data_IF_831699297925
#
_entry.id   IF_831699297925
#
_cell.length_a   1.000
_cell.length_b   1.000
_cell.length_c   1.000
_cell.angle_alpha   90.00
_cell.angle_beta   90.00
_cell.angle_gamma   90.00
#
_symmetry.space_group_name_H-M   'P 1'
#
loop_
_entity.id
_entity.type
_entity.pdbx_description
1 polymer ?
#
# COMPACT_ATOMS: atom_id res chain seq x y z
N UNK A 1 -7.98 33.00 -3.76
CA UNK A 1 -8.40 31.95 -2.90
C UNK A 1 -7.13 31.09 -2.21
N UNK A 2 -7.46 31.04 -0.69
CA UNK A 2 -6.01 30.59 -0.17
C UNK A 2 -6.08 29.39 0.55
N UNK A 3 -5.72 28.16 -0.91
CA UNK A 3 -6.42 26.93 -0.82
C UNK A 3 -5.25 25.76 0.62
N UNK A 4 -4.60 26.51 1.17
CA UNK A 4 -4.13 25.98 2.59
C UNK A 4 -5.05 25.74 3.52
N UNK A 5 -6.21 26.76 3.80
CA UNK A 5 -7.38 27.14 4.49
C UNK A 5 -8.47 26.28 3.90
N UNK A 6 -9.12 25.14 2.94
CA UNK A 6 -9.84 24.53 2.42
C UNK A 6 -9.22 23.26 2.28
N UNK A 7 -8.03 22.80 2.75
CA UNK A 7 -7.13 20.99 2.79
C UNK A 7 -7.34 20.76 4.13
N UNK A 8 -7.33 19.11 4.47
CA UNK A 8 -7.41 18.83 5.71
C UNK A 8 -5.91 19.16 6.28
N UNK A 9 -6.34 19.60 7.33
CA UNK A 9 -4.41 19.77 8.31
C UNK A 9 -3.29 18.88 7.64
N UNK A 10 -4.14 17.66 7.61
CA UNK A 10 -2.28 16.69 7.50
C UNK A 10 -1.90 16.57 5.93
N UNK A 11 -3.10 17.07 4.71
CA UNK A 11 -2.77 17.34 4.02
C UNK A 11 -1.31 18.27 3.79
N UNK A 12 -1.19 19.83 4.37
CA UNK A 12 -0.23 20.76 3.89
C UNK A 12 1.18 20.20 4.63
N UNK A 13 0.73 18.76 5.79
CA UNK A 13 2.43 18.35 6.12
C UNK A 13 2.61 17.35 5.16
N UNK A 14 2.22 16.71 4.45
CA UNK A 14 2.78 15.65 3.52
C UNK A 14 3.73 16.16 2.73
N UNK A 15 4.66 15.27 2.69
CA UNK A 15 6.16 14.72 1.86
C UNK A 15 5.59 14.09 1.00
N UNK A 16 5.33 14.13 -0.95
CA UNK A 16 4.99 13.17 -1.61
C UNK A 16 6.27 12.00 -1.89
N UNK A 17 5.32 10.75 -1.60
CA UNK A 17 6.31 10.00 -1.92
C UNK A 17 7.35 9.58 -3.33
N UNK A 18 8.23 9.74 -2.87
CA UNK A 18 9.30 9.36 -4.09
C UNK A 18 9.84 8.11 -4.26
N UNK A 19 9.12 7.63 -5.47
CA UNK A 19 8.92 6.24 -6.19
C UNK A 19 10.47 5.98 -6.58
N UNK A 20 10.78 4.76 -6.75
CA UNK A 20 12.18 4.24 -6.96
C UNK A 20 12.60 4.94 -8.79
N UNK A 21 13.71 5.13 -8.76
CA UNK A 21 13.70 5.31 -10.36
C UNK A 21 13.97 4.25 -11.22
N UNK A 22 13.60 4.94 -12.44
CA UNK A 22 13.33 4.01 -13.61
C UNK A 22 14.18 3.67 -14.14
N UNK A 23 14.81 2.14 -14.42
CA UNK A 23 15.77 2.02 -15.01
C UNK A 23 16.30 2.62 -16.19
N UNK A 24 15.86 2.87 -16.77
CA UNK A 24 15.86 3.49 -17.99
C UNK A 24 16.54 4.95 -18.05
N UNK A 25 15.73 5.54 -16.60
CA UNK A 25 16.33 7.04 -16.46
C UNK A 25 17.65 6.80 -16.04
N UNK A 26 18.15 5.87 -15.21
CA UNK A 26 19.15 6.20 -14.60
C UNK A 26 20.19 5.42 -15.47
N UNK A 27 19.92 4.67 -16.53
CA UNK A 27 20.59 4.25 -17.29
C UNK A 27 20.88 5.32 -18.72
N UNK A 28 20.19 5.98 -18.94
CA UNK A 28 20.08 7.75 -19.69
C UNK A 28 21.14 8.41 -18.79
N UNK A 29 20.93 9.17 -18.08
CA UNK A 29 21.96 9.46 -16.86
C UNK A 29 23.37 9.56 -16.65
N UNK A 30 23.59 8.00 -16.62
CA UNK A 30 24.86 7.85 -16.23
C UNK A 30 25.19 7.07 -17.28
N UNK A 31 24.44 6.75 -18.44
CA UNK A 31 25.23 6.32 -19.67
C UNK A 31 25.85 5.14 -19.62
N UNK A 32 24.73 4.24 -19.04
CA UNK A 32 25.25 2.26 -18.70
C UNK A 32 24.26 1.98 -19.37
N UNK A 33 24.39 0.91 -19.50
CA UNK A 33 23.40 -0.10 -20.07
C UNK A 33 23.16 -1.54 -19.61
N UNK A 34 21.78 -2.55 -19.42
CA UNK A 34 21.72 -3.16 -18.04
C UNK A 34 22.10 -3.39 -16.82
N UNK A 35 20.98 -2.09 -16.40
CA UNK A 35 21.48 -2.35 -15.11
C UNK A 35 20.80 -2.64 -14.36
N UNK A 36 21.29 -3.22 -12.96
CA UNK A 36 20.07 -4.34 -12.52
C UNK A 36 19.51 -3.74 -10.88
N UNK A 37 18.48 -3.31 -11.19
CA UNK A 37 17.71 -2.83 -10.15
C UNK A 37 16.93 -3.75 -8.68
N UNK A 38 17.57 -3.61 -7.97
CA UNK A 38 16.93 -4.30 -6.85
C UNK A 38 16.20 -3.65 -5.53
N UNK A 39 16.02 -2.41 -5.99
CA UNK A 39 14.87 -1.23 -5.20
C UNK A 39 13.49 -2.11 -5.54
N UNK A 40 12.77 -1.52 -4.77
CA UNK A 40 10.97 -1.88 -4.89
C UNK A 40 10.53 -3.22 -4.91
N UNK A 41 11.12 -4.21 -4.39
CA UNK A 41 10.72 -5.59 -4.40
C UNK A 41 10.50 -6.03 -5.44
N UNK A 42 10.57 -5.71 -6.56
CA UNK A 42 10.03 -6.05 -8.07
C UNK A 42 10.49 -7.71 -8.01
N UNK A 43 9.73 -8.62 -8.97
CA UNK A 43 9.89 -10.34 -9.32
C UNK A 43 11.47 -10.30 -10.50
N UNK A 44 11.95 -10.51 -10.28
CA UNK A 44 13.17 -10.76 -11.36
C UNK A 44 12.95 -11.64 -12.00
N UNK A 45 12.17 -12.70 -11.90
CA UNK A 45 11.84 -13.71 -13.02
C UNK A 45 11.07 -13.41 -13.88
N UNK A 46 10.19 -12.12 -13.70
CA UNK A 46 9.22 -12.01 -14.28
C UNK A 46 7.68 -12.73 -14.04
N UNK A 47 6.64 -12.33 -15.05
CA UNK A 47 5.29 -13.23 -14.58
C UNK A 47 5.56 -14.91 -15.34
N UNK A 48 4.52 -15.79 -14.90
CA UNK A 48 4.77 -16.88 -14.75
C UNK A 48 3.97 -17.17 -16.48
N UNK A 49 4.49 -18.12 -17.59
CA UNK A 49 4.26 -18.03 -19.11
C UNK A 49 2.66 -18.54 -19.12
N UNK A 50 1.89 -19.28 -17.70
CA UNK A 50 0.51 -19.73 -17.74
C UNK A 50 -0.46 -17.96 -18.05
N UNK A 51 0.22 -17.08 -17.55
CA UNK A 51 -0.32 -15.71 -17.30
C UNK A 51 0.05 -15.05 -18.69
N UNK A 52 0.84 -14.47 -19.18
CA UNK A 52 1.36 -14.59 -20.34
C UNK A 52 0.09 -14.97 -21.51
N UNK A 53 0.28 -16.16 -21.58
CA UNK A 53 -0.80 -17.07 -22.59
C UNK A 53 -2.19 -16.56 -22.21
N UNK A 54 -2.54 -16.19 -21.04
CA UNK A 54 -3.93 -15.45 -20.80
C UNK A 54 -4.16 -14.44 -21.32
N UNK A 55 -3.26 -13.56 -21.17
CA UNK A 55 -3.48 -12.07 -21.01
C UNK A 55 -4.18 -12.02 -22.78
N UNK A 56 -3.34 -12.92 -23.46
CA UNK A 56 -3.59 -12.73 -25.01
C UNK A 56 -5.19 -13.24 -25.48
N UNK A 57 -5.57 -14.08 -24.42
CA UNK A 57 -6.84 -14.36 -24.67
C UNK A 57 -8.00 -13.25 -24.01
N UNK A 58 -7.55 -12.35 -22.76
CA UNK A 58 -8.96 -11.37 -22.22
C UNK A 58 -8.45 -9.94 -22.62
N UNK A 59 -7.41 -9.84 -23.60
CA UNK A 59 -7.03 -8.39 -23.98
C UNK A 59 -8.27 -8.54 -25.40
N UNK A 60 -8.95 -9.13 -26.06
CA UNK A 60 -10.38 -8.89 -26.44
C UNK A 60 -11.21 -8.51 -26.02
N UNK A 61 -11.37 -8.53 -24.78
CA UNK A 61 -12.77 -8.24 -23.91
C UNK A 61 -12.08 -6.88 -23.06
N UNK A 62 -11.40 -6.33 -23.10
CA UNK A 62 -10.73 -5.58 -22.21
C UNK A 62 -11.84 -3.99 -22.69
N UNK A 63 -12.56 -3.87 -23.58
CA UNK A 63 -13.33 -2.90 -24.23
C UNK A 63 -14.84 -3.23 -23.13
N UNK A 64 -14.72 -3.87 -22.08
CA UNK A 64 -16.01 -4.18 -21.16
C UNK A 64 -15.22 -3.75 -19.81
N UNK A 65 -16.16 -3.72 -18.62
CA UNK A 65 -15.65 -3.72 -17.49
C UNK A 65 -15.84 -5.23 -16.60
N UNK A 66 -14.52 -5.01 -16.07
CA UNK A 66 -14.40 -6.40 -15.13
C UNK A 66 -15.93 -6.65 -14.30
N UNK A 67 -15.89 -7.54 -13.58
CA UNK A 67 -16.95 -8.12 -12.59
C UNK A 67 -16.39 -6.74 -11.10
N UNK A 68 -17.00 -5.72 -10.86
CA UNK A 68 -16.50 -5.02 -10.09
C UNK A 68 -16.89 -5.83 -8.48
N UNK A 69 -17.02 -6.74 -8.30
CA UNK A 69 -17.23 -7.32 -7.32
C UNK A 69 -15.91 -8.41 -6.94
N UNK A 70 -15.10 -9.25 -7.76
CA UNK A 70 -14.31 -10.04 -8.56
C UNK A 70 -14.34 -11.05 -7.83
N UNK A 71 -15.24 -11.75 -8.03
CA UNK A 71 -16.61 -12.82 -7.27
C UNK A 71 -15.19 -14.06 -7.55
N UNK A 72 -14.87 -14.48 -9.03
CA UNK A 72 -14.11 -15.63 -9.47
C UNK A 72 -13.00 -15.47 -8.50
N UNK A 73 -12.63 -14.51 -8.52
CA UNK A 73 -10.78 -14.04 -7.82
C UNK A 73 -11.31 -14.38 -5.88
N UNK A 74 -12.07 -13.57 -5.62
CA UNK A 74 -12.13 -13.52 -4.56
C UNK A 74 -12.99 -15.57 -4.23
N UNK A 75 -13.59 -16.29 -4.81
CA UNK A 75 -13.64 -17.89 -4.63
C UNK A 75 -12.36 -18.34 -4.64
N UNK A 76 -11.60 -17.92 -5.42
CA UNK A 76 -9.95 -18.85 -5.99
C UNK A 76 -9.40 -18.86 -4.65
N UNK A 77 -9.34 -17.22 -3.87
CA UNK A 77 -8.61 -16.70 -3.02
C UNK A 77 -9.05 -17.56 -1.25
N UNK A 78 -10.42 -17.36 -1.26
CA UNK A 78 -11.30 -18.20 -0.32
C UNK A 78 -10.63 -19.81 -0.12
N UNK A 79 -10.86 -19.88 -1.17
CA UNK A 79 -10.40 -21.96 -1.28
C UNK A 79 -8.82 -21.97 -1.29
N UNK A 80 -8.26 -21.11 -1.36
CA UNK A 80 -6.68 -21.19 -1.45
C UNK A 80 -6.49 -21.40 0.44
N UNK A 81 -7.15 -19.43 0.63
CA UNK A 81 -6.81 -19.63 2.71
C UNK A 81 -7.48 -20.34 3.30
N UNK A 82 -8.76 -21.37 2.91
CA UNK A 82 -9.49 -21.15 3.68
C UNK A 82 -10.09 -20.32 4.84
N UNK A 83 -10.66 -19.59 3.84
CA UNK A 83 -11.71 -18.07 4.78
C UNK A 83 -12.43 -17.85 3.88
N UNK A 84 -13.61 -16.77 4.32
CA UNK A 84 -15.03 -16.56 3.38
C UNK A 84 -15.02 -15.74 2.25
N UNK A 85 -15.40 -15.77 1.60
CA UNK A 85 -15.41 -14.91 0.27
C UNK A 85 -15.58 -13.40 0.58
N UNK A 86 -16.94 -13.33 2.05
CA UNK A 86 -17.07 -12.25 2.61
C UNK A 86 -15.74 -11.58 3.78
N UNK A 87 -14.70 -12.45 3.69
CA UNK A 87 -13.75 -11.95 4.60
C UNK A 87 -12.36 -11.04 3.51
N UNK A 88 -12.57 -11.44 2.31
CA UNK A 88 -11.95 -10.86 1.05
C UNK A 88 -12.07 -9.68 0.30
N UNK A 89 -11.12 -8.44 1.05
CA UNK A 89 -11.29 -7.37 0.18
C UNK A 89 -10.04 -7.09 -1.56
N UNK A 90 -10.43 -6.58 -2.50
CA UNK A 90 -9.75 -6.24 -3.04
C UNK A 90 -9.23 -5.28 -3.58
N UNK A 91 -7.81 -4.56 -3.75
CA UNK A 91 -7.73 -3.15 -3.85
C UNK A 91 -6.28 -3.13 -5.52
N UNK A 92 -6.30 -1.90 -5.78
CA UNK A 92 -5.23 -2.01 -6.80
C UNK A 92 -3.91 -1.90 -5.68
N UNK A 93 -3.24 -3.23 -5.30
CA UNK A 93 -1.96 -3.41 -4.27
C UNK A 93 -2.77 -2.96 -3.29
N UNK A 94 -1.24 -3.45 -2.46
CA UNK A 94 -1.59 -3.30 -1.05
C UNK A 94 -2.38 -1.64 -0.29
N UNK A 95 -1.72 -0.27 -0.95
CA UNK A 95 -1.73 0.97 -1.06
C UNK A 95 -3.70 1.45 -0.85
N UNK A 96 -4.37 0.46 -1.76
CA UNK A 96 -5.45 1.19 -2.07
C UNK A 96 -6.10 0.11 -0.73
N UNK A 97 -5.80 -0.88 -0.17
CA UNK A 97 -6.27 -1.24 1.22
C UNK A 97 -6.22 -0.97 2.07
N UNK A 98 -4.58 -0.18 2.43
CA UNK A 98 -3.88 0.57 3.37
C UNK A 98 -5.34 1.92 3.88
N UNK A 99 -5.32 2.50 2.51
CA UNK A 99 -6.22 3.76 2.34
C UNK A 99 -7.33 3.57 2.77
N UNK A 100 -8.42 2.06 2.51
CA UNK A 100 -9.59 1.44 2.71
C UNK A 100 -9.56 1.39 4.30
N UNK A 101 -8.99 0.74 4.83
CA UNK A 101 -8.45 1.00 6.50
C UNK A 101 -8.83 2.45 7.16
N UNK A 102 -7.76 2.88 6.50
CA UNK A 102 -7.40 4.45 7.42
C UNK A 102 -8.70 5.29 7.07
N UNK A 103 -9.38 5.15 5.89
CA UNK A 103 -10.80 5.93 5.44
C UNK A 103 -12.15 5.07 6.32
N UNK A 104 -11.85 4.23 6.78
CA UNK A 104 -13.33 3.50 7.62
C UNK A 104 -13.09 3.40 8.56
N UNK A 105 -11.97 3.48 9.39
CA UNK A 105 -11.91 3.04 10.74
C UNK A 105 -10.70 4.22 11.76
N UNK A 106 -10.17 5.26 10.90
CA UNK A 106 -10.01 6.59 11.29
C UNK A 106 -10.22 8.12 11.27
N UNK A 107 -10.01 8.64 12.12
CA UNK A 107 -10.64 10.16 12.24
C UNK A 107 -9.89 10.97 12.63
N UNK A 108 -9.98 12.30 12.95
CA UNK A 108 -9.18 13.53 13.33
C UNK A 108 -8.91 13.10 15.14
N UNK A 109 -9.69 12.27 15.77
CA UNK A 109 -9.69 12.12 16.99
C UNK A 109 -8.88 10.41 17.44
N UNK A 110 -8.72 9.78 15.98
CA UNK A 110 -7.92 8.22 16.57
C UNK A 110 -6.55 8.51 16.06
N UNK A 111 -5.85 7.41 16.21
CA UNK A 111 -4.08 6.77 15.73
C UNK A 111 -4.07 5.99 15.39
N UNK A 112 -2.95 5.69 14.51
CA UNK A 112 -2.33 4.43 14.06
C UNK A 112 -0.84 4.38 14.59
N UNK A 113 -0.98 3.30 14.65
CA UNK A 113 0.45 2.78 15.15
C UNK A 113 1.53 1.99 14.12
N UNK A 114 2.52 2.52 13.65
CA UNK A 114 3.31 1.67 12.74
C UNK A 114 4.61 1.54 13.23
N UNK A 115 5.37 0.82 12.41
CA UNK A 115 7.18 0.81 13.30
C UNK A 115 7.78 1.47 12.15
N UNK A 116 8.84 2.06 12.52
CA UNK A 116 10.32 2.64 11.79
C UNK A 116 10.11 1.89 10.92
N UNK A 117 10.60 2.31 9.59
CA UNK A 117 11.03 1.64 8.27
C UNK A 117 9.75 1.03 7.95
N UNK A 118 8.48 1.48 8.35
CA UNK A 118 6.92 0.48 7.32
C UNK A 118 7.40 1.22 5.94
N UNK A 119 6.53 0.80 4.98
CA UNK A 119 6.53 1.41 3.56
C UNK A 119 5.47 2.57 3.93
N UNK A 120 6.36 3.92 3.18
CA UNK A 120 5.85 4.96 2.81
C UNK A 120 4.21 5.75 3.51
N UNK A 121 3.85 4.36 2.57
CA UNK A 121 2.18 4.76 2.47
C UNK A 121 1.07 4.25 3.71
N UNK A 122 1.86 4.12 4.86
CA UNK A 122 0.98 4.09 6.38
C UNK A 122 1.29 5.41 6.88
N UNK A 123 2.42 6.16 6.80
CA UNK A 123 2.03 7.18 7.69
C UNK A 123 1.53 8.21 7.16
N UNK A 124 1.69 8.42 5.38
CA UNK A 124 1.37 9.08 4.35
C UNK A 124 -0.45 8.95 4.74
N UNK A 125 -0.81 7.96 4.49
CA UNK A 125 -2.68 7.57 4.54
C UNK A 125 -2.97 7.95 5.71
N UNK A 126 -2.53 7.78 7.16
CA UNK A 126 -2.58 8.04 8.33
C UNK A 126 -2.60 9.96 8.71
N UNK A 127 -1.94 10.72 7.70
CA UNK A 127 -2.16 12.30 7.36
C UNK A 127 -3.13 12.65 6.76
N UNK A 128 -3.19 11.97 5.67
CA UNK A 128 -4.09 12.74 4.99
C UNK A 128 -5.75 12.18 5.04
N UNK A 129 -5.92 11.36 6.26
CA UNK A 129 -7.05 11.07 6.90
C UNK A 129 -7.50 12.10 8.05
N UNK A 130 -6.02 12.68 8.21
CA UNK A 130 -6.44 14.11 9.66
C UNK A 130 -5.66 13.13 11.02
N UNK A 131 -5.24 11.49 11.47
CA UNK A 131 -5.34 10.80 11.92
C UNK A 131 -4.26 10.92 12.49
N UNK A 132 -3.71 10.66 14.28
CA UNK A 132 -2.23 10.70 14.58
C UNK A 132 -1.44 9.77 14.22
N UNK A 133 -0.05 9.66 13.54
CA UNK A 133 0.43 8.45 13.15
C UNK A 133 1.35 8.82 14.46
N UNK A 134 1.48 7.51 14.85
CA UNK A 134 2.75 7.29 15.90
C UNK A 134 3.73 6.05 15.63
N UNK A 135 5.05 6.51 15.35
CA UNK A 135 5.77 5.56 14.12
C UNK A 135 6.68 5.17 15.99
N UNK A 136 6.74 3.66 15.81
CA UNK A 136 7.82 2.65 17.03
C UNK A 136 9.26 2.61 16.50
N UNK A 137 10.24 2.90 17.05
CA UNK A 137 11.68 2.51 17.09
C UNK A 137 11.93 0.83 16.36
N UNK A 138 12.52 0.75 15.34
CA UNK A 138 12.68 -0.91 14.68
C UNK A 138 13.49 -1.39 16.18
N UNK A 139 14.15 -2.84 16.13
CA UNK A 139 14.53 -3.63 16.73
C UNK A 139 15.27 -4.25 16.18
N UNK A 140 16.19 -3.78 15.09
CA UNK A 140 16.94 -5.23 14.98
C UNK A 140 16.90 -5.62 13.63
N UNK A 141 16.34 -4.07 12.75
CA UNK A 141 15.59 -4.54 11.51
C UNK A 141 14.05 -4.95 11.63
N UNK A 142 13.47 -5.16 12.55
CA UNK A 142 12.63 -6.06 12.74
C UNK A 142 11.57 -5.31 14.01
N UNK A 143 10.08 -5.80 13.80
CA UNK A 143 9.35 -4.66 14.56
C UNK A 143 9.29 -4.97 15.86
N UNK A 144 9.56 -4.11 16.90
CA UNK A 144 9.15 -4.26 18.48
C UNK A 144 8.26 -4.63 19.03
N UNK A 145 7.66 -5.30 19.33
CA UNK A 145 5.95 -5.88 19.39
C UNK A 145 5.52 -5.83 20.40
N UNK A 146 6.93 -5.58 21.89
CA UNK A 146 7.05 -4.80 23.08
C UNK A 146 6.72 -3.58 23.30
N UNK A 147 7.29 -2.95 22.03
CA UNK A 147 7.27 -1.40 22.10
C UNK A 147 6.07 -0.66 21.52
N UNK A 148 5.74 -1.53 20.50
CA UNK A 148 4.26 -1.39 20.13
C UNK A 148 3.32 -1.27 20.51
N UNK A 149 3.34 -3.08 21.81
CA UNK A 149 2.41 -2.59 22.75
C UNK A 149 2.18 -1.67 23.61
N UNK A 150 3.49 -1.30 23.93
CA UNK A 150 3.40 -0.04 25.25
C UNK A 150 2.91 1.21 24.63
N UNK A 151 3.10 1.52 22.99
CA UNK A 151 2.41 2.51 22.39
C UNK A 151 0.70 2.47 22.68
N UNK A 152 0.37 1.60 22.74
CA UNK A 152 -0.90 2.10 22.63
C UNK A 152 -1.59 2.33 24.14
N UNK A 153 -2.79 3.71 23.36
CA UNK A 153 -3.52 4.42 24.12
C UNK A 153 -4.77 4.33 24.11
N UNK A 154 -5.54 4.49 24.69
CA UNK A 154 -6.89 4.33 24.82
C UNK A 154 -7.27 5.11 23.23
N UNK A 155 -6.84 6.06 22.99
CA UNK A 155 -7.47 6.33 21.60
C UNK A 155 -6.78 5.46 19.86
N UNK A 156 -5.81 4.65 20.44
CA UNK A 156 -5.36 4.21 19.13
C UNK A 156 -6.72 3.05 18.61
N UNK A 157 -6.35 3.27 17.51
CA UNK A 157 -7.88 2.19 17.03
C UNK A 157 -7.31 1.03 16.34
N UNK A 158 -6.47 1.40 15.33
CA UNK A 158 -5.42 0.59 14.57
C UNK A 158 -3.85 0.36 14.75
N UNK A 159 -3.64 -1.11 14.47
CA UNK A 159 -2.05 -1.67 14.96
C UNK A 159 -1.98 -2.26 13.80
N UNK A 160 -0.86 -1.15 13.11
CA UNK A 160 -0.26 -1.88 11.83
C UNK A 160 1.30 -2.53 11.71
#
# INVERSE_FOLDING_TARGET
MDLEKIVNKGINELSPYEPGKPIEDLERELGIQNAIKLASNENPVGPSPRVLQMIDKVLKDTHRYPDGNATKLKEIISRKFKVNSSQVTIGNGSNDIIEFIARTFLSTDDSAIYSEHAFAVYPLVVKAVGAEGIEVPAKNYSHDLQAILKAIKNLSLIHI
#
